data_IF_195199418943
#
_entry.id   IF_195199418943
#
_cell.length_a   1.000
_cell.length_b   1.000
_cell.length_c   1.000
_cell.angle_alpha   90.00
_cell.angle_beta   90.00
_cell.angle_gamma   90.00
#
_symmetry.space_group_name_H-M   'P 1'
#
loop_
_entity.id
_entity.type
_entity.pdbx_description
1 polymer ?
#
# COMPACT_ATOMS: atom_id res chain seq x y z
N UNK A 1 4.09 0.78 6.90
CA UNK A 1 4.11 1.22 5.52
C UNK A 1 4.21 -0.58 4.94
N UNK A 2 5.34 -1.11 4.59
CA UNK A 2 5.20 -2.65 4.13
C UNK A 2 4.63 -3.59 4.43
N UNK A 3 4.66 -3.73 6.06
CA UNK A 3 3.37 -4.48 6.56
C UNK A 3 2.00 -4.23 5.89
N UNK A 4 1.79 -3.37 6.06
CA UNK A 4 0.20 -3.00 5.81
C UNK A 4 -0.28 -4.08 4.09
N UNK A 5 1.05 -3.54 3.62
CA UNK A 5 0.73 -3.94 1.78
C UNK A 5 1.20 -5.23 1.66
N UNK A 6 1.78 -6.20 2.51
CA UNK A 6 2.00 -7.46 3.01
C UNK A 6 0.42 -8.03 3.47
N UNK A 7 0.17 -7.53 4.00
CA UNK A 7 -0.98 -8.08 4.73
C UNK A 7 -2.29 -8.11 4.13
N UNK A 8 -2.22 -7.01 3.47
CA UNK A 8 -3.50 -6.58 2.08
C UNK A 8 -3.20 -7.97 0.65
N UNK A 9 -1.75 -8.21 0.77
CA UNK A 9 -1.52 -9.01 -0.44
C UNK A 9 -1.91 -10.27 -0.28
N UNK A 10 -1.45 -10.68 1.19
CA UNK A 10 -1.67 -12.20 1.74
C UNK A 10 -3.46 -12.41 1.80
N UNK A 11 -4.12 -11.74 2.16
CA UNK A 11 -5.48 -11.72 1.86
C UNK A 11 -6.22 -11.83 0.83
N UNK A 12 -5.31 -11.17 -0.03
CA UNK A 12 -5.75 -11.50 -1.58
C UNK A 12 -5.71 -13.11 -1.87
N UNK A 13 -5.24 -13.57 -1.70
CA UNK A 13 -4.27 -14.55 -2.04
C UNK A 13 -4.47 -15.95 -0.98
N UNK A 14 -5.26 -15.56 -0.17
CA UNK A 14 -6.42 -16.43 0.74
C UNK A 14 -4.55 -16.81 1.65
N UNK A 15 -3.79 -16.25 1.95
CA UNK A 15 -2.54 -17.19 2.78
C UNK A 15 -2.79 -16.82 3.89
N UNK A 16 -3.23 -17.84 4.75
CA UNK A 16 -3.06 -17.91 6.67
C UNK A 16 -1.18 -18.10 6.54
N UNK A 17 -1.13 -16.81 7.39
CA UNK A 17 0.24 -16.55 7.98
C UNK A 17 0.31 -16.25 9.48
N UNK A 18 1.21 -16.99 10.22
CA UNK A 18 1.49 -16.80 11.75
C UNK A 18 2.38 -15.49 11.54
N UNK A 19 1.83 -14.37 11.92
CA UNK A 19 2.86 -13.36 11.77
C UNK A 19 2.75 -13.15 13.39
N UNK A 20 2.95 -14.08 14.36
CA UNK A 20 3.39 -13.93 15.73
C UNK A 20 5.18 -14.38 15.53
N UNK A 21 5.66 -15.12 14.26
CA UNK A 21 6.93 -15.18 14.17
C UNK A 21 8.04 -14.08 13.26
N UNK A 22 6.73 -13.05 13.21
CA UNK A 22 8.05 -12.16 12.32
C UNK A 22 7.83 -10.78 13.27
N UNK A 23 9.18 -9.66 13.46
CA UNK A 23 8.93 -8.81 14.20
C UNK A 23 8.46 -7.54 13.43
N UNK A 24 6.84 -7.76 13.47
CA UNK A 24 5.85 -6.53 13.21
C UNK A 24 5.85 -5.18 14.17
N UNK A 25 6.23 -3.98 13.38
CA UNK A 25 6.12 -2.75 14.17
C UNK A 25 4.86 -2.86 15.15
N UNK A 26 4.93 -2.97 16.46
CA UNK A 26 3.88 -2.62 17.77
C UNK A 26 2.65 -1.45 16.93
N UNK A 27 3.19 -0.78 16.44
CA UNK A 27 2.22 0.19 16.05
C UNK A 27 2.44 0.73 14.57
N UNK A 28 1.89 0.37 14.10
CA UNK A 28 1.22 0.73 12.18
C UNK A 28 0.89 2.13 11.58
N UNK A 29 0.43 2.73 12.89
CA UNK A 29 -0.44 3.57 12.95
C UNK A 29 -1.67 4.06 12.30
N UNK A 30 -2.11 4.95 11.26
CA UNK A 30 -3.41 3.96 10.56
C UNK A 30 -3.37 3.19 9.79
N UNK A 31 -2.30 2.69 9.41
CA UNK A 31 -2.73 1.36 8.63
C UNK A 31 -3.21 0.65 9.73
N UNK A 32 -3.57 0.20 11.04
CA UNK A 32 -4.26 -0.60 11.80
C UNK A 32 -5.58 -0.80 11.76
N UNK A 33 -5.94 0.68 11.40
CA UNK A 33 -7.15 0.95 11.33
C UNK A 33 -7.87 0.84 10.07
N UNK A 34 -7.14 0.66 8.97
CA UNK A 34 -7.21 0.71 7.44
C UNK A 34 -7.58 -0.99 7.41
N UNK A 35 -6.66 -1.60 7.88
CA UNK A 35 -6.80 -2.84 7.90
C UNK A 35 -7.95 -3.71 8.15
N UNK A 36 -8.88 -2.92 9.84
CA UNK A 36 -9.75 -3.56 10.47
C UNK A 36 -11.12 -3.10 9.74
N UNK A 37 -10.92 -1.75 8.84
CA UNK A 37 -12.17 -1.40 7.89
C UNK A 37 -11.90 -1.64 6.51
N UNK A 38 -10.72 -2.54 6.19
CA UNK A 38 -10.55 -3.04 4.82
C UNK A 38 -11.71 -2.96 3.73
N UNK A 39 -12.48 -4.11 4.30
CA UNK A 39 -13.82 -4.11 3.64
C UNK A 39 -15.31 -3.33 3.67
N UNK A 40 -15.06 -2.53 4.30
CA UNK A 40 -16.07 -1.56 4.61
C UNK A 40 -16.75 -1.35 2.94
N UNK A 41 -18.14 -1.29 3.01
CA UNK A 41 -18.76 -0.73 1.73
C UNK A 41 -19.39 0.32 2.29
N UNK A 42 -18.76 1.55 3.11
CA UNK A 42 -19.11 2.62 3.56
C UNK A 42 -18.20 3.60 3.05
N UNK A 43 -18.40 3.93 1.72
CA UNK A 43 -17.80 5.13 0.85
C UNK A 43 -17.02 6.36 2.04
N UNK A 44 -17.93 6.72 2.89
CA UNK A 44 -17.40 8.06 2.92
C UNK A 44 -16.34 7.78 4.41
N UNK A 45 -16.46 6.34 4.86
CA UNK A 45 -15.27 6.30 5.74
C UNK A 45 -14.29 5.80 5.17
N UNK A 46 -14.13 5.39 3.73
CA UNK A 46 -13.14 4.82 3.19
C UNK A 46 -12.65 6.29 2.67
N UNK A 47 -13.33 7.27 2.22
CA UNK A 47 -12.82 8.75 2.06
C UNK A 47 -11.70 9.14 3.26
N UNK A 48 -12.32 9.02 4.18
CA UNK A 48 -12.00 9.46 5.82
C UNK A 48 -10.58 8.61 5.80
N UNK A 49 -10.99 7.42 5.98
CA UNK A 49 -9.29 7.13 6.44
C UNK A 49 -8.65 7.09 5.04
N UNK A 50 -8.62 7.42 3.85
CA UNK A 50 -7.71 7.96 2.82
C UNK A 50 -7.11 8.64 2.94
N UNK A 51 -8.32 10.20 3.36
CA UNK A 51 -7.15 11.38 3.99
C UNK A 51 -6.71 11.31 4.97
N UNK A 52 -6.62 10.03 5.80
CA UNK A 52 -6.05 10.12 6.89
C UNK A 52 -4.64 9.29 7.08
N UNK A 53 -4.96 8.58 6.03
CA UNK A 53 -3.37 7.63 5.58
C UNK A 53 -2.96 8.52 4.61
N UNK A 54 -3.03 9.74 3.88
CA UNK A 54 -2.33 10.42 3.14
C UNK A 54 -1.97 11.50 3.94
N UNK A 55 -2.57 11.99 5.29
CA UNK A 55 -1.55 12.65 6.12
C UNK A 55 -0.88 12.14 6.82
N UNK A 56 -0.69 11.23 7.17
CA UNK A 56 -0.05 9.81 8.01
C UNK A 56 1.11 9.94 7.25
N UNK A 57 1.20 9.67 6.01
CA UNK A 57 2.29 9.15 4.72
C UNK A 57 3.13 10.60 4.67
N UNK A 58 2.54 11.91 4.61
CA UNK A 58 3.20 13.06 4.35
C UNK A 58 4.26 13.30 5.60
N UNK A 59 3.46 12.96 7.09
CA UNK A 59 4.15 12.98 8.34
C UNK A 59 5.43 12.45 8.34
N UNK A 60 5.19 11.29 7.74
CA UNK A 60 6.43 10.28 7.69
C UNK A 60 7.10 10.53 7.04
N UNK A 61 7.16 11.43 5.84
CA UNK A 61 8.07 11.46 4.75
C UNK A 61 9.31 12.59 5.51
N UNK A 62 8.37 13.32 6.43
CA UNK A 62 9.60 14.88 6.69
C UNK A 62 10.81 14.04 7.86
N UNK A 63 12.20 14.80 7.44
CA UNK A 63 12.77 14.24 7.93
C UNK A 63 12.96 14.58 9.40
N UNK A 64 13.04 14.34 10.40
CA UNK A 64 13.20 14.60 11.96
C UNK A 64 13.76 15.28 12.96
N UNK A 65 15.56 14.68 11.60
CA UNK A 65 16.99 14.79 12.38
C UNK A 65 17.46 14.90 11.15
N UNK A 66 19.18 15.36 11.45
CA UNK A 66 20.36 15.64 10.42
C UNK A 66 20.38 13.79 10.30
N UNK A 67 20.23 13.08 10.81
CA UNK A 67 20.58 11.95 9.94
C UNK A 67 19.55 11.34 9.18
N UNK A 68 18.00 11.23 9.50
CA UNK A 68 17.16 10.70 8.22
C UNK A 68 17.76 12.22 7.14
N UNK A 69 18.03 13.40 7.58
CA UNK A 69 18.47 14.15 6.24
C UNK A 69 19.88 13.16 5.22
N UNK A 70 20.26 12.27 5.70
CA UNK A 70 21.07 11.73 5.25
C UNK A 70 20.62 10.71 4.68
N UNK A 71 19.54 10.09 4.65
CA UNK A 71 18.97 9.11 4.70
C UNK A 71 18.09 8.96 3.30
N UNK A 72 18.37 10.52 3.06
CA UNK A 72 17.83 10.84 2.05
C UNK A 72 18.63 10.84 0.78
N UNK A 73 19.64 10.37 1.11
CA UNK A 73 20.96 9.99 0.04
C UNK A 73 20.30 9.23 -0.82
N UNK A 74 19.55 8.35 -0.46
CA UNK A 74 19.32 6.74 -1.26
C UNK A 74 17.88 6.88 -1.64
N UNK A 75 17.22 7.90 -1.78
CA UNK A 75 15.82 8.53 -2.00
C UNK A 75 15.45 9.50 -2.21
N UNK A 76 14.90 10.25 -3.27
CA UNK A 76 14.44 11.24 -3.45
C UNK A 76 13.18 12.11 -2.70
N UNK A 77 13.35 13.19 -2.25
CA UNK A 77 12.37 13.86 -1.56
C UNK A 77 10.42 13.44 -2.64
N UNK A 78 11.02 13.73 -3.82
CA UNK A 78 9.79 13.17 -4.77
C UNK A 78 9.28 12.11 -4.62
N UNK A 79 10.21 11.20 -4.19
CA UNK A 79 9.81 9.43 -4.41
C UNK A 79 8.78 9.82 -2.89
N UNK A 80 8.52 10.30 -2.01
CA UNK A 80 7.67 10.42 -1.03
C UNK A 80 6.09 10.81 -1.63
N UNK A 81 5.73 11.90 -2.67
CA UNK A 81 4.61 11.99 -3.09
C UNK A 81 3.91 11.17 -3.68
N UNK A 82 4.41 9.56 -3.86
CA UNK A 82 3.94 8.83 -4.23
C UNK A 82 3.34 8.10 -2.84
N UNK A 83 1.77 7.64 -2.87
CA UNK A 83 1.18 7.17 -2.04
C UNK A 83 0.42 5.33 -1.98
N UNK A 84 2.06 4.67 -2.50
CA UNK A 84 1.81 3.20 -3.13
C UNK A 84 0.69 2.68 -2.02
N UNK A 85 0.98 2.48 -0.72
CA UNK A 85 -0.10 2.14 -0.13
C UNK A 85 -1.33 2.36 0.35
N UNK A 86 -1.79 3.60 -0.26
CA UNK A 86 -3.08 3.84 -0.70
C UNK A 86 -4.06 3.26 -1.92
N UNK A 87 -2.87 3.42 -2.84
CA UNK A 87 -2.85 2.61 -4.06
C UNK A 87 -3.25 1.19 -4.14
N UNK A 88 -2.34 0.55 -3.48
CA UNK A 88 -2.84 -0.95 -3.06
C UNK A 88 -3.90 -1.53 -2.18
N UNK A 89 -4.22 -0.12 -1.27
CA UNK A 89 -5.52 -0.59 -0.27
C UNK A 89 -6.97 -0.74 -1.60
N UNK A 90 -6.53 0.42 -2.78
CA UNK A 90 -7.60 0.92 -3.32
C UNK A 90 -7.70 0.25 -4.36
N UNK A 91 -6.54 -0.98 -4.80
CA UNK A 91 -6.73 -2.20 -5.54
C UNK A 91 -7.24 -3.32 -4.93
N UNK A 92 -7.03 -3.50 -3.95
CA UNK A 92 -7.46 -4.16 -3.05
C UNK A 92 -9.05 -4.48 -2.90
N UNK A 93 -9.38 -3.28 -2.96
CA UNK A 93 -10.83 -3.39 -2.74
C UNK A 93 -11.14 -3.59 -3.82
N UNK A 94 -11.09 -2.90 -4.84
CA UNK A 94 -11.94 -3.17 -6.58
C UNK A 94 -11.39 -4.83 -7.14
N UNK A 95 -10.32 -5.55 -6.46
CA UNK A 95 -10.17 -6.60 -7.02
C UNK A 95 -11.34 -7.30 -5.81
N UNK A 96 -11.79 -7.06 -4.58
CA UNK A 96 -12.91 -7.40 -3.74
C UNK A 96 -14.25 -7.04 -4.37
N UNK A 97 -14.52 -6.23 -5.42
CA UNK A 97 -15.42 -5.94 -5.79
C UNK A 97 -16.41 -4.24 -4.77
N UNK A 98 -15.56 -4.27 -4.24
CA UNK A 98 -15.91 -2.84 -3.44
C UNK A 98 -15.97 -1.75 -4.30
N UNK A 99 -16.87 -0.43 -3.79
CA UNK A 99 -16.35 0.93 -4.13
C UNK A 99 -15.34 1.51 -3.58
N UNK A 100 -14.87 2.35 -4.02
CA UNK A 100 -13.56 3.10 -4.30
C UNK A 100 -14.01 4.78 -4.42
N UNK A 101 -13.93 5.62 -3.11
CA UNK A 101 -14.03 7.13 -3.93
C UNK A 101 -13.98 7.61 -5.46
N UNK A 102 -15.11 8.25 -5.97
CA UNK A 102 -14.51 8.61 -7.52
C UNK A 102 -13.20 10.07 -7.20
N UNK A 103 -13.55 10.72 -6.06
CA UNK A 103 -12.88 12.23 -6.01
C UNK A 103 -12.36 12.27 -4.46
N UNK A 104 -11.03 12.64 -4.32
CA UNK A 104 -10.42 12.25 -2.79
C UNK A 104 -10.24 13.53 -2.46
N UNK A 105 -10.48 13.92 -1.42
CA UNK A 105 -10.98 14.84 -0.30
C UNK A 105 -9.37 15.48 -0.35
N UNK A 106 -8.40 14.83 0.06
CA UNK A 106 -6.64 15.11 0.46
C UNK A 106 -6.00 15.39 -0.90
N UNK A 107 -5.15 16.37 -1.33
CA UNK A 107 -4.72 16.83 -2.53
C UNK A 107 -3.83 15.68 -2.61
N UNK A 108 -3.00 15.03 -1.87
CA UNK A 108 -2.05 13.71 -2.29
C UNK A 108 -2.49 13.31 -3.36
N UNK A 109 -3.69 12.51 -2.70
CA UNK A 109 -4.29 11.75 -3.58
C UNK A 109 -4.95 12.41 -5.18
N UNK A 110 -4.98 13.68 -5.52
CA UNK A 110 -5.28 14.30 -6.61
C UNK A 110 -4.43 14.48 -7.66
N UNK A 111 -3.35 14.32 -6.98
CA UNK A 111 -1.74 14.29 -8.18
C UNK A 111 -2.39 13.24 -9.34
N UNK A 112 -1.50 13.40 -10.72
CA UNK A 112 -1.56 12.99 -11.68
C UNK A 112 -0.99 11.24 -11.27
N UNK A 113 -0.31 11.09 -10.13
CA UNK A 113 0.87 9.85 -10.22
C UNK A 113 0.11 9.13 -9.13
N UNK A 114 -0.51 9.59 -8.69
CA UNK A 114 -1.39 8.88 -7.58
C UNK A 114 -3.01 8.48 -7.66
N UNK A 115 -3.02 7.66 -9.00
CA UNK A 115 -4.39 7.24 -9.45
C UNK A 115 -3.93 5.76 -10.13
N UNK A 116 -5.26 5.15 -9.80
CA UNK A 116 -5.18 3.70 -10.36
C UNK A 116 -4.73 3.72 -12.08
N UNK A 117 -4.31 2.83 -12.13
CA UNK A 117 -4.26 2.37 -13.55
C UNK A 117 -5.29 2.32 -13.82
N UNK A 118 -5.48 3.40 -15.70
CA UNK A 118 -7.05 2.96 -16.57
C UNK A 118 -7.29 1.46 -16.98
N UNK A 119 -6.10 0.93 -17.05
CA UNK A 119 -5.87 -0.40 -17.38
C UNK A 119 -4.82 -1.12 -16.74
N UNK A 120 -4.87 -1.99 -16.21
CA UNK A 120 -4.09 -2.67 -15.48
C UNK A 120 -3.65 -3.64 -16.27
N UNK A 121 -1.86 -3.04 -16.69
CA UNK A 121 -1.10 -4.69 -17.96
C UNK A 121 -1.79 -6.00 -17.05
N UNK A 122 -2.03 -6.57 -18.00
CA UNK A 122 -2.15 -7.98 -18.26
C UNK A 122 -0.52 -8.60 -17.96
N UNK A 123 -0.65 -8.53 -16.35
CA UNK A 123 0.48 -8.70 -16.14
C UNK A 123 0.15 -10.36 -15.69
N UNK A 124 0.95 -11.00 -17.01
CA UNK A 124 0.68 -12.72 -17.03
C UNK A 124 2.02 -12.59 -15.96
N UNK A 125 2.34 -13.14 -14.96
CA UNK A 125 2.82 -13.85 -14.10
C UNK A 125 3.85 -15.11 -14.93
N UNK A 126 3.40 -15.13 -16.14
CA UNK A 126 4.16 -16.29 -17.50
C UNK A 126 4.83 -14.87 -17.78
N UNK A 127 5.99 -15.03 -17.11
CA UNK A 127 7.32 -14.12 -17.47
C UNK A 127 8.18 -14.89 -17.12
N UNK A 128 9.25 -15.05 -17.97
CA UNK A 128 10.22 -16.44 -18.49
C UNK A 128 11.01 -16.20 -16.83
N UNK A 129 11.38 -14.82 -16.55
CA UNK A 129 11.99 -14.45 -15.32
C UNK A 129 11.58 -15.16 -13.92
N UNK A 130 10.35 -14.57 -13.57
CA UNK A 130 9.05 -15.15 -12.72
C UNK A 130 9.38 -16.81 -12.62
N UNK A 131 9.38 -17.69 -13.69
CA UNK A 131 9.55 -18.98 -14.09
C UNK A 131 11.03 -19.35 -13.47
N UNK A 132 11.74 -18.94 -13.49
CA UNK A 132 13.22 -18.98 -13.43
C UNK A 132 13.48 -18.77 -12.08
N UNK A 133 12.49 -17.46 -11.50
CA UNK A 133 12.80 -17.77 -10.23
C UNK A 133 12.38 -18.63 -8.88
N UNK A 134 11.14 -18.64 -9.20
CA UNK A 134 10.41 -20.02 -8.29
C UNK A 134 11.23 -21.41 -9.01
N UNK A 135 11.77 -21.63 -10.14
CA UNK A 135 12.76 -22.81 -10.61
C UNK A 135 13.67 -23.30 -9.60
N UNK A 136 14.45 -21.56 -9.47
CA UNK A 136 15.51 -21.42 -8.46
C UNK A 136 15.57 -21.71 -7.11
N UNK A 137 14.50 -21.47 -6.61
CA UNK A 137 14.16 -21.64 -5.30
C UNK A 137 13.39 -22.41 -5.02
N UNK A 138 13.22 -23.49 -5.50
CA UNK A 138 12.15 -24.82 -5.60
C UNK A 138 11.09 -24.75 -4.68
N UNK A 139 10.18 -23.57 -4.93
CA UNK A 139 8.80 -23.39 -4.20
C UNK A 139 7.83 -23.85 -5.31
N UNK A 140 7.38 -25.28 -5.15
CA UNK A 140 6.37 -25.72 -5.81
C UNK A 140 5.71 -25.79 -4.77
#
# INVERSE_FOLDING_TARGET
>A
MAWFILKLLNDCFGLEVDYSKYHIPKNMGIYEEVLLHKNSSDVDLVQELISQMAQYHILQSEPKNQSDMMSLQFCKAHEYIYAYEILVWLQYRHINGLSNPKVFSHSLMNLPHNQLPNNYPNIRFDDDIFNKIMNIYNLE
#
